data_IF_933576353534
#
_entry.id   IF_933576353534
#
_cell.length_a   1.000
_cell.length_b   1.000
_cell.length_c   1.000
_cell.angle_alpha   90.00
_cell.angle_beta   90.00
_cell.angle_gamma   90.00
#
_symmetry.space_group_name_H-M   'P 1'
#
loop_
_entity.id
_entity.type
_entity.pdbx_description
1 polymer ?
#
# COMPACT_ATOMS: atom_id res chain seq x y z
N UNK A 1 -13.50 21.90 10.26
CA UNK A 1 -14.04 21.77 8.52
C UNK A 1 -13.23 20.43 7.90
N UNK A 2 -12.21 20.12 8.16
CA UNK A 2 -11.21 19.08 7.75
C UNK A 2 -11.73 17.62 8.45
N UNK A 3 -12.03 17.85 9.32
CA UNK A 3 -12.36 16.15 10.09
C UNK A 3 -14.40 15.64 9.34
N UNK A 4 -14.60 16.59 8.89
CA UNK A 4 -16.08 16.48 8.68
C UNK A 4 -15.73 16.05 6.75
N UNK A 5 -15.05 16.38 5.93
CA UNK A 5 -14.62 15.50 4.82
C UNK A 5 -14.13 14.59 4.95
N UNK A 6 -12.83 14.26 5.87
CA UNK A 6 -12.21 13.14 5.80
C UNK A 6 -13.89 11.92 6.83
N UNK A 7 -14.91 12.37 7.32
CA UNK A 7 -15.68 11.29 7.50
C UNK A 7 -16.52 11.14 6.31
N UNK A 8 -17.09 12.44 5.68
CA UNK A 8 -17.92 11.64 4.25
C UNK A 8 -17.54 11.34 3.54
N UNK A 9 -15.65 11.34 3.26
CA UNK A 9 -14.88 10.48 2.31
C UNK A 9 -15.25 8.88 2.89
N UNK A 10 -14.91 8.49 4.55
CA UNK A 10 -15.20 7.22 4.47
C UNK A 10 -16.67 6.60 5.31
N UNK A 11 -17.88 7.62 5.16
CA UNK A 11 -18.92 7.15 5.57
C UNK A 11 -19.37 5.52 5.07
N UNK A 12 -19.14 6.08 3.47
CA UNK A 12 -19.92 4.03 2.89
C UNK A 12 -19.26 3.02 3.83
N UNK A 13 -17.60 3.59 4.11
CA UNK A 13 -16.77 1.91 4.81
C UNK A 13 -17.47 1.89 6.27
N UNK A 14 -18.06 3.09 7.03
CA UNK A 14 -18.67 2.81 8.26
C UNK A 14 -19.86 2.67 8.00
N UNK A 15 -20.86 2.39 7.28
CA UNK A 15 -21.87 2.30 7.43
C UNK A 15 -21.69 0.30 6.92
N UNK A 16 -20.24 0.66 5.89
CA UNK A 16 -21.02 -1.01 5.89
C UNK A 16 -20.37 -2.31 6.30
N UNK A 17 -19.48 -1.81 7.62
CA UNK A 17 -19.01 -2.06 8.42
C UNK A 17 -19.91 -2.23 9.52
N UNK A 18 -20.69 -1.40 9.72
CA UNK A 18 -22.15 -1.03 11.15
C UNK A 18 -22.87 -2.50 10.79
N UNK A 19 -23.20 -2.33 9.24
CA UNK A 19 -24.34 -3.29 8.95
C UNK A 19 -23.58 -4.74 8.83
N UNK A 20 -22.39 -4.79 8.59
CA UNK A 20 -21.68 -6.32 8.28
C UNK A 20 -21.74 -6.76 9.90
N UNK A 21 -21.60 -6.07 10.73
CA UNK A 21 -21.40 -6.24 12.21
C UNK A 21 -22.44 -6.24 12.88
N UNK A 22 -23.63 -5.79 12.66
CA UNK A 22 -24.95 -6.02 13.07
C UNK A 22 -25.88 -7.28 12.68
N UNK A 23 -25.37 -7.82 11.38
CA UNK A 23 -25.90 -8.96 10.50
C UNK A 23 -25.15 -9.90 11.07
N UNK A 24 -23.99 -9.86 11.61
CA UNK A 24 -23.16 -11.30 12.01
C UNK A 24 -23.64 -11.42 13.63
N UNK A 25 -23.99 -10.74 14.20
CA UNK A 25 -24.79 -10.74 15.30
C UNK A 25 -26.00 -11.22 15.62
N UNK A 26 -27.04 -10.75 14.46
CA UNK A 26 -28.28 -11.33 13.99
C UNK A 26 -27.91 -13.23 13.53
N UNK A 27 -27.23 -12.70 12.80
CA UNK A 27 -26.96 -14.48 12.34
C UNK A 27 -26.68 -15.47 13.41
N UNK A 28 -25.51 -14.94 14.12
CA UNK A 28 -25.29 -15.69 15.29
C UNK A 28 -26.20 -15.91 16.43
N UNK A 29 -27.06 -14.75 16.83
CA UNK A 29 -27.88 -14.92 17.93
C UNK A 29 -29.40 -15.50 17.94
N UNK A 30 -30.04 -14.46 16.33
CA UNK A 30 -31.49 -15.17 16.46
C UNK A 30 -31.41 -15.90 15.12
N UNK A 31 -30.80 -16.91 14.36
CA UNK A 31 -30.59 -17.74 13.79
C UNK A 31 -30.26 -18.97 13.95
N UNK A 32 -29.07 -18.61 14.71
CA UNK A 32 -28.37 -20.27 15.60
C UNK A 32 -28.19 -20.49 16.72
N UNK A 33 -28.83 -19.14 17.75
CA UNK A 33 -29.27 -19.40 19.17
C UNK A 33 -28.11 -19.23 19.78
N UNK A 34 -27.00 -18.75 19.47
CA UNK A 34 -26.02 -18.62 20.58
C UNK A 34 -26.24 -17.45 21.55
N UNK A 35 -25.93 -17.59 22.43
CA UNK A 35 -26.11 -16.73 23.44
C UNK A 35 -25.84 -15.46 23.83
N UNK A 36 -24.51 -15.39 23.05
CA UNK A 36 -23.80 -14.28 23.41
C UNK A 36 -23.00 -14.36 22.28
N UNK A 37 -22.77 -13.93 21.11
CA UNK A 37 -22.18 -14.15 19.78
C UNK A 37 -20.92 -12.96 19.61
N UNK A 38 -20.49 -12.47 20.83
CA UNK A 38 -19.91 -11.14 20.73
C UNK A 38 -18.44 -11.65 19.49
N UNK A 39 -18.11 -12.55 19.28
CA UNK A 39 -16.96 -12.85 18.51
C UNK A 39 -17.32 -12.54 16.87
N UNK A 40 -18.05 -12.54 16.58
CA UNK A 40 -19.48 -12.81 15.23
C UNK A 40 -19.17 -11.29 14.80
N UNK A 41 -20.05 -10.04 15.50
CA UNK A 41 -19.72 -8.77 15.05
C UNK A 41 -18.35 -8.27 15.49
N UNK A 42 -17.32 -8.72 16.32
CA UNK A 42 -16.29 -8.13 16.50
C UNK A 42 -15.41 -8.74 15.16
N UNK A 43 -15.71 -9.86 14.92
CA UNK A 43 -14.89 -10.36 13.83
C UNK A 43 -14.97 -9.62 12.46
N UNK A 44 -16.70 -9.46 12.38
CA UNK A 44 -16.95 -8.76 11.11
C UNK A 44 -16.42 -7.08 11.06
N UNK A 45 -16.29 -6.56 12.21
CA UNK A 45 -15.82 -4.48 12.31
C UNK A 45 -14.26 -5.01 11.85
N UNK A 46 -13.69 -5.92 12.24
CA UNK A 46 -12.15 -5.83 12.44
C UNK A 46 -11.87 -6.33 10.74
N UNK A 47 -12.10 -7.17 10.19
CA UNK A 47 -11.61 -7.46 8.82
C UNK A 47 -12.79 -6.15 7.69
N UNK A 48 -13.56 -5.48 8.15
CA UNK A 48 -14.07 -4.26 7.56
C UNK A 48 -13.21 -3.21 7.04
N UNK A 49 -13.06 -2.92 8.86
CA UNK A 49 -12.34 -1.42 9.23
C UNK A 49 -11.33 -1.14 8.62
N UNK A 50 -10.46 -2.10 8.26
CA UNK A 50 -9.24 -1.35 7.93
C UNK A 50 -9.13 -1.37 6.11
N UNK A 51 -8.58 -0.70 5.76
CA UNK A 51 -8.21 0.34 4.26
C UNK A 51 -9.09 -1.46 3.02
N UNK A 52 -9.46 -0.23 1.89
CA UNK A 52 -9.80 -1.35 0.99
C UNK A 52 -8.56 -2.12 0.39
N UNK A 53 -7.66 -2.23 0.80
CA UNK A 53 -6.06 -2.70 -0.05
C UNK A 53 -5.85 -4.33 0.02
N UNK A 54 -6.45 -4.80 1.09
CA UNK A 54 -6.64 -6.57 1.40
C UNK A 54 -7.27 -6.80 2.45
N UNK A 55 -8.68 -6.42 2.05
CA UNK A 55 -9.88 -7.19 2.70
C UNK A 55 -9.74 -8.30 3.38
N UNK A 56 -9.96 -9.73 1.60
CA UNK A 56 -10.04 -10.88 1.95
C UNK A 56 -8.90 -10.92 2.27
N UNK A 57 -7.36 -10.89 2.19
CA UNK A 57 -6.49 -11.79 3.05
C UNK A 57 -6.13 -11.18 4.55
N UNK A 58 -6.69 -10.50 4.58
CA UNK A 58 -6.60 -10.05 6.15
C UNK A 58 -8.05 -10.45 6.88
N UNK A 59 -9.14 -11.25 6.14
CA UNK A 59 -10.06 -11.55 6.73
C UNK A 59 -9.61 -13.13 7.03
N UNK A 60 -9.04 -13.63 5.83
CA UNK A 60 -8.30 -15.18 6.15
C UNK A 60 -7.46 -15.39 7.45
N UNK A 61 -6.71 -13.92 7.35
CA UNK A 61 -5.33 -14.01 8.38
C UNK A 61 -6.37 -13.96 9.60
N UNK A 62 -7.18 -13.34 9.74
CA UNK A 62 -7.77 -12.83 10.96
C UNK A 62 -8.66 -14.34 11.27
N UNK A 63 -9.62 -14.71 10.49
CA UNK A 63 -10.28 -16.20 10.84
C UNK A 63 -9.34 -17.45 11.34
N UNK A 64 -7.75 -17.57 10.69
CA UNK A 64 -7.29 -18.34 10.84
C UNK A 64 -6.50 -17.67 12.46
N UNK A 65 -6.18 -16.66 12.84
CA UNK A 65 -5.58 -16.33 13.99
C UNK A 65 -6.81 -16.30 15.21
N UNK A 66 -8.03 -15.61 15.25
CA UNK A 66 -8.90 -16.06 15.84
C UNK A 66 -8.95 -17.50 16.20
N UNK A 67 -9.30 -18.45 15.43
CA UNK A 67 -9.29 -20.14 15.45
C UNK A 67 -8.29 -20.55 16.22
N UNK A 68 -6.76 -20.38 16.13
CA UNK A 68 -5.58 -20.73 16.53
C UNK A 68 -5.71 -19.59 18.03
N UNK A 69 -5.93 -18.54 18.42
CA UNK A 69 -6.34 -17.91 19.61
C UNK A 69 -7.13 -18.69 20.31
N UNK A 70 -8.26 -19.50 20.13
CA UNK A 70 -9.34 -19.90 20.65
C UNK A 70 -8.97 -21.01 21.00
N UNK A 71 -8.28 -22.17 20.19
CA UNK A 71 -8.21 -23.62 20.62
C UNK A 71 -6.48 -22.95 21.75
N UNK A 72 -5.97 -22.39 21.28
CA UNK A 72 -4.76 -22.17 22.24
C UNK A 72 -4.98 -22.28 23.67
N UNK A 73 -6.36 -21.08 23.88
CA UNK A 73 -6.64 -20.29 24.92
C UNK A 73 -7.47 -21.68 25.94
N UNK A 74 -8.51 -22.08 24.92
CA UNK A 74 -8.95 -23.48 25.16
C UNK A 74 -8.23 -24.82 25.87
N UNK A 75 -7.27 -24.73 25.38
CA UNK A 75 -6.26 -25.78 25.72
C UNK A 75 -5.94 -25.76 26.99
N UNK A 76 -5.10 -24.52 27.76
CA UNK A 76 -4.61 -23.46 28.37
C UNK A 76 -5.28 -23.43 29.52
N UNK A 77 -6.82 -23.04 29.28
CA UNK A 77 -8.02 -23.00 30.14
C UNK A 77 -8.24 -24.71 30.81
N UNK A 78 -8.11 -25.45 29.62
CA UNK A 78 -8.39 -27.33 30.32
C UNK A 78 -7.37 -27.80 31.37
N UNK A 79 -6.12 -27.22 30.89
CA UNK A 79 -5.00 -27.53 31.37
C UNK A 79 -4.57 -27.16 33.41
N UNK A 80 -4.79 -25.85 32.90
CA UNK A 80 -4.84 -24.28 34.17
C UNK A 80 -5.27 -23.77 34.85
N UNK A 81 -6.55 -23.97 34.05
CA UNK A 81 -7.65 -23.08 34.83
C UNK A 81 -7.66 -22.05 33.96
N UNK A 82 -8.48 -20.80 34.90
CA UNK A 82 -8.69 -19.59 35.02
C UNK A 82 -8.29 -19.02 35.90
N UNK A 83 -6.85 -17.73 35.51
CA UNK A 83 -6.39 -16.98 36.53
C UNK A 83 -5.29 -15.62 35.45
N UNK A 84 -4.51 -15.09 36.17
CA UNK A 84 -3.65 -14.21 35.88
C UNK A 84 -2.41 -15.13 35.07
N UNK A 85 -1.73 -16.18 35.76
CA UNK A 85 -1.30 -16.85 35.27
C UNK A 85 -0.97 -17.44 34.18
N UNK A 86 -2.56 -18.53 34.19
CA UNK A 86 -3.05 -18.97 32.40
C UNK A 86 -3.28 -17.76 31.49
N UNK A 87 -3.76 -16.76 32.13
CA UNK A 87 -3.96 -15.47 30.90
C UNK A 87 -2.45 -15.57 30.45
N UNK A 88 -1.52 -15.29 31.28
CA UNK A 88 -0.32 -14.67 30.68
C UNK A 88 0.49 -15.52 30.03
N UNK A 89 0.98 -17.03 30.46
CA UNK A 89 1.09 -18.46 29.55
C UNK A 89 0.16 -18.29 28.11
N UNK A 90 -1.10 -18.36 28.19
CA UNK A 90 -1.79 -18.29 27.06
C UNK A 90 -1.42 -16.86 25.77
N UNK A 91 -0.89 -15.99 26.60
CA UNK A 91 -0.58 -14.86 25.62
C UNK A 91 1.34 -15.11 25.01
N UNK A 92 1.64 -15.39 25.68
CA UNK A 92 2.91 -16.36 25.49
C UNK A 92 2.90 -17.39 24.22
N UNK A 93 2.29 -17.93 24.06
CA UNK A 93 1.82 -19.56 23.79
C UNK A 93 1.27 -18.48 22.59
N UNK A 94 0.39 -18.06 22.83
CA UNK A 94 -0.13 -17.22 21.12
C UNK A 94 0.77 -16.65 20.55
N UNK A 95 1.84 -15.84 21.10
CA UNK A 95 2.87 -14.43 20.70
C UNK A 95 4.00 -15.57 19.83
N UNK A 96 4.36 -16.58 20.49
CA UNK A 96 5.49 -17.65 20.09
C UNK A 96 4.72 -18.56 18.81
N UNK A 97 3.72 -18.93 19.04
CA UNK A 97 2.86 -19.74 18.29
C UNK A 97 2.55 -18.81 16.18
N UNK A 98 2.59 -17.81 17.25
CA UNK A 98 2.01 -16.59 15.48
C UNK A 98 3.72 -16.03 15.25
N UNK A 99 4.98 -15.85 15.66
CA UNK A 99 5.92 -15.64 15.54
C UNK A 99 6.68 -17.14 14.49
N UNK A 100 6.29 -18.21 15.43
CA UNK A 100 6.72 -19.40 14.22
C UNK A 100 6.32 -19.18 13.05
N UNK A 101 4.40 -19.39 12.83
CA UNK A 101 4.11 -19.23 11.52
C UNK A 101 3.91 -17.86 10.84
N UNK A 102 5.00 -17.11 11.37
CA UNK A 102 5.03 -15.42 10.21
C UNK A 102 6.16 -15.92 9.27
N UNK A 103 6.07 -17.01 8.53
CA UNK A 103 6.46 -17.06 7.05
C UNK A 103 5.38 -17.21 6.22
N UNK A 104 5.55 -15.99 5.13
CA UNK A 104 5.02 -16.14 3.61
C UNK A 104 4.05 -15.47 3.98
N UNK A 105 2.95 -15.37 3.32
CA UNK A 105 1.39 -14.91 2.86
C UNK A 105 0.52 -14.75 4.41
N UNK A 106 1.04 -15.62 5.52
CA UNK A 106 0.67 -15.04 7.00
C UNK A 106 1.20 -14.03 7.74
N UNK A 107 2.53 -13.57 7.11
CA UNK A 107 3.52 -12.85 7.92
C UNK A 107 3.67 -11.24 7.89
N UNK A 108 2.51 -10.92 6.85
CA UNK A 108 2.77 -9.58 6.62
C UNK A 108 1.85 -8.72 6.95
N UNK A 109 1.96 -8.93 8.42
CA UNK A 109 1.54 -7.72 9.20
C UNK A 109 0.74 -8.30 10.60
N UNK A 110 1.03 -7.34 11.54
CA UNK A 110 0.86 -7.93 13.16
C UNK A 110 -0.47 -7.80 13.49
N UNK A 111 -1.37 -8.65 12.69
CA UNK A 111 -2.86 -7.98 13.02
C UNK A 111 -2.83 -9.74 13.01
N UNK A 112 -2.74 -10.91 12.29
CA UNK A 112 -2.35 -12.59 12.83
C UNK A 112 -2.18 -12.66 13.89
N UNK A 113 -1.05 -12.04 14.57
CA UNK A 113 -0.59 -12.57 15.74
C UNK A 113 -1.54 -11.81 17.19
N UNK A 114 -1.92 -10.44 16.42
CA UNK A 114 -2.91 -9.71 17.67
C UNK A 114 -4.08 -10.42 18.07
N UNK A 115 -4.79 -10.60 17.10
CA UNK A 115 -5.65 -11.61 16.82
C UNK A 115 -5.67 -12.89 17.72
N UNK A 116 -5.33 -13.66 17.31
CA UNK A 116 -4.34 -14.66 18.01
C UNK A 116 -3.81 -14.82 19.39
N UNK A 117 -3.44 -13.54 20.09
CA UNK A 117 -3.12 -13.36 21.49
C UNK A 117 -4.72 -13.16 21.86
N UNK A 118 -5.42 -11.47 21.14
CA UNK A 118 -6.37 -11.35 21.95
C UNK A 118 -7.87 -12.48 22.28
N UNK A 119 -7.87 -13.10 21.54
CA UNK A 119 -8.89 -14.53 21.25
C UNK A 119 -8.46 -15.31 22.32
N UNK A 120 -7.46 -15.36 22.52
CA UNK A 120 -6.75 -16.37 23.44
C UNK A 120 -6.80 -16.39 24.80
N UNK A 121 -6.81 -15.17 25.61
CA UNK A 121 -7.23 -13.98 26.10
C UNK A 121 -8.88 -13.58 26.70
N UNK A 122 -9.61 -13.74 25.98
CA UNK A 122 -10.83 -13.64 25.86
C UNK A 122 -11.55 -15.00 26.20
N UNK A 123 -11.19 -16.21 25.61
CA UNK A 123 -11.47 -17.29 26.13
C UNK A 123 -11.51 -17.31 27.25
N UNK A 124 -9.97 -17.22 28.29
CA UNK A 124 -9.88 -17.14 29.42
C UNK A 124 -10.59 -16.53 30.23
N UNK A 125 -10.94 -15.02 29.91
CA UNK A 125 -11.34 -13.65 31.09
C UNK A 125 -12.89 -13.93 30.71
N UNK A 126 -13.27 -14.53 29.58
CA UNK A 126 -15.13 -14.57 29.17
C UNK A 126 -15.69 -16.49 29.44
N UNK A 127 -14.94 -16.62 30.69
CA UNK A 127 -14.98 -18.43 30.72
C UNK A 127 -16.55 -18.60 30.96
N UNK A 128 -17.15 -19.21 30.38
CA UNK A 128 -18.19 -20.02 30.65
C UNK A 128 -17.86 -21.49 30.21
N UNK A 129 -18.39 -22.60 31.24
CA UNK A 129 -18.40 -23.89 30.54
C UNK A 129 -18.76 -24.31 29.28
N UNK A 130 -18.77 -25.32 28.05
CA UNK A 130 -19.54 -25.53 27.03
C UNK A 130 -19.12 -24.73 25.29
N UNK A 131 -18.81 -23.61 25.37
CA UNK A 131 -19.03 -22.14 24.75
C UNK A 131 -17.47 -22.40 23.49
N UNK A 132 -16.46 -22.91 23.96
CA UNK A 132 -15.73 -22.80 23.72
C UNK A 132 -15.88 -23.15 21.43
N UNK A 133 -16.40 -24.05 21.31
CA UNK A 133 -16.91 -23.97 19.97
C UNK A 133 -17.59 -22.78 19.31
N UNK A 134 -18.67 -22.71 19.92
CA UNK A 134 -19.65 -21.37 19.39
C UNK A 134 -18.78 -20.33 19.12
N UNK A 135 -17.86 -20.06 19.94
CA UNK A 135 -17.17 -18.52 19.20
C UNK A 135 -15.78 -19.30 18.15
N UNK A 136 -15.80 -20.07 18.15
CA UNK A 136 -14.93 -20.14 16.55
C UNK A 136 -15.84 -20.42 15.69
N UNK A 137 -17.47 -20.36 15.69
CA UNK A 137 -18.33 -20.47 14.62
C UNK A 137 -18.58 -19.07 14.76
N UNK A 138 -19.01 -18.54 15.66
CA UNK A 138 -19.32 -16.79 15.63
C UNK A 138 -18.51 -15.84 15.18
N UNK A 139 -16.66 -16.52 14.87
CA UNK A 139 -15.71 -15.56 14.59
C UNK A 139 -15.98 -16.26 12.78
N UNK A 140 -16.02 -17.06 12.58
CA UNK A 140 -16.07 -17.75 11.00
C UNK A 140 -17.68 -17.10 10.36
N UNK A 141 -17.97 -17.03 11.15
CA UNK A 141 -19.79 -16.24 11.06
C UNK A 141 -19.38 -14.78 10.47
N UNK A 142 -18.83 -14.21 11.22
CA UNK A 142 -18.28 -12.80 10.99
C UNK A 142 -17.31 -12.53 10.37
N UNK A 143 -16.41 -13.13 9.93
CA UNK A 143 -15.15 -13.38 9.01
C UNK A 143 -15.83 -13.85 7.57
N UNK A 144 -16.83 -14.57 7.43
CA UNK A 144 -17.19 -15.25 5.88
C UNK A 144 -18.05 -14.01 5.93
N UNK A 145 -18.85 -13.68 7.06
CA UNK A 145 -19.80 -12.03 6.26
C UNK A 145 -19.14 -11.12 5.51
N UNK A 146 -17.90 -10.62 6.54
CA UNK A 146 -17.29 -9.30 6.02
C UNK A 146 -16.32 -10.34 4.34
N UNK A 147 -16.20 -10.75 4.39
CA UNK A 147 -15.44 -11.90 3.35
C UNK A 147 -16.31 -11.20 1.75
N UNK A 148 -17.84 -11.65 2.64
CA UNK A 148 -19.04 -11.22 1.04
C UNK A 148 -19.28 -10.12 0.95
N UNK A 149 -19.12 -9.16 2.17
CA UNK A 149 -19.33 -8.09 1.78
C UNK A 149 -18.38 -7.49 1.01
N UNK A 150 -16.89 -7.68 1.56
CA UNK A 150 -15.71 -7.12 0.64
C UNK A 150 -15.78 -7.65 -0.71
N UNK A 151 -15.54 -8.68 -1.10
CA UNK A 151 -15.40 -9.41 -2.32
C UNK A 151 -17.37 -9.46 -3.19
N UNK A 152 -17.90 -10.29 -2.49
CA UNK A 152 -19.83 -9.52 -3.78
C UNK A 152 -20.19 -8.13 -3.40
N UNK A 153 -20.43 -8.26 -2.00
CA UNK A 153 -21.27 -7.03 -2.35
C UNK A 153 -20.52 -5.21 -2.54
N UNK A 154 -19.85 -5.36 -2.51
CA UNK A 154 -18.71 -3.71 -2.19
C UNK A 154 -17.17 -4.09 -2.76
N UNK A 155 -16.71 -4.74 -3.72
CA UNK A 155 -15.63 -5.22 -4.40
C UNK A 155 -15.04 -3.57 -4.35
N UNK A 156 -13.64 -2.87 -3.52
CA UNK A 156 -12.81 -2.04 -4.11
C UNK A 156 -13.11 -1.69 -5.64
N UNK A 157 -12.71 -0.53 -6.57
CA UNK A 157 -12.37 -0.29 -7.73
C UNK A 157 -10.90 -0.15 -8.04
N UNK A 158 -10.81 -1.64 -8.58
CA UNK A 158 -9.55 -1.83 -8.97
C UNK A 158 -8.52 -0.57 -9.40
N UNK A 159 -9.31 -0.01 -10.51
CA UNK A 159 -8.41 1.40 -11.53
C UNK A 159 -8.50 1.95 -10.70
N UNK A 160 -9.22 2.79 -9.73
CA UNK A 160 -9.12 4.14 -8.57
C UNK A 160 -8.04 3.58 -8.07
N UNK A 161 -7.87 2.51 -7.67
CA UNK A 161 -6.97 1.91 -6.40
C UNK A 161 -5.04 1.91 -6.80
N UNK A 162 -5.04 1.40 -8.07
CA UNK A 162 -3.87 1.68 -8.56
C UNK A 162 -3.66 3.31 -9.26
N UNK A 163 -4.30 3.88 -9.86
CA UNK A 163 -4.53 5.32 -10.04
C UNK A 163 -4.08 6.22 -9.23
N UNK A 164 -4.86 6.09 -8.03
CA UNK A 164 -4.27 7.14 -6.97
C UNK A 164 -3.21 6.77 -6.42
N UNK A 165 -2.65 5.62 -6.42
CA UNK A 165 -0.88 5.06 -6.08
C UNK A 165 0.15 5.12 -7.07
N UNK A 166 -0.79 5.33 -8.50
CA UNK A 166 0.15 5.63 -9.71
C UNK A 166 0.91 7.56 -9.64
N UNK A 167 -0.89 8.05 -9.38
CA UNK A 167 -0.37 9.83 -9.11
C UNK A 167 0.48 9.98 -7.59
N UNK A 168 0.32 9.21 -6.46
CA UNK A 168 1.31 9.55 -5.48
C UNK A 168 2.62 9.51 -6.09
N UNK A 169 3.18 8.32 -6.87
CA UNK A 169 4.52 8.15 -7.15
C UNK A 169 4.93 9.61 -7.77
N UNK A 170 4.25 9.94 -8.93
CA UNK A 170 4.41 11.13 -9.91
C UNK A 170 4.67 12.30 -9.11
N UNK A 171 3.74 12.73 -8.19
CA UNK A 171 3.74 13.72 -7.92
C UNK A 171 5.17 13.63 -6.94
N UNK A 172 5.36 12.72 -6.37
CA UNK A 172 6.58 12.71 -6.03
C UNK A 172 7.79 13.21 -6.29
N UNK A 173 7.90 11.97 -7.33
CA UNK A 173 8.87 12.46 -8.67
C UNK A 173 8.63 14.12 -8.87
N UNK A 174 7.82 14.29 -9.30
CA UNK A 174 7.70 15.89 -9.48
C UNK A 174 8.59 16.83 -8.85
N UNK A 175 8.51 16.69 -7.29
CA UNK A 175 8.86 17.31 -6.68
C UNK A 175 10.07 17.22 -6.40
N UNK A 176 10.71 15.99 -6.41
CA UNK A 176 12.24 15.36 -6.41
C UNK A 176 12.89 16.09 -7.99
N UNK A 177 12.43 15.82 -8.93
CA UNK A 177 13.13 16.65 -10.04
C UNK A 177 13.15 17.87 -10.11
N UNK A 178 11.61 18.68 -9.92
CA UNK A 178 11.84 19.80 -9.22
C UNK A 178 12.93 20.82 -8.02
N UNK A 179 13.16 20.07 -7.39
CA UNK A 179 14.27 20.10 -6.06
C UNK A 179 15.61 19.83 -6.87
N UNK A 180 15.92 19.12 -7.66
CA UNK A 180 17.40 18.65 -8.55
C UNK A 180 17.54 19.66 -9.32
N UNK A 181 16.33 20.27 -9.96
CA UNK A 181 16.41 21.48 -10.73
C UNK A 181 17.28 22.45 -10.12
N UNK A 182 16.49 22.88 -9.02
CA UNK A 182 16.87 24.39 -7.91
C UNK A 182 18.41 23.70 -7.52
N UNK A 183 18.97 22.84 -7.16
CA UNK A 183 20.13 22.52 -6.78
C UNK A 183 21.28 22.41 -8.20
N UNK A 184 20.70 22.38 -9.16
CA UNK A 184 21.45 22.10 -10.62
C UNK A 184 21.64 23.40 -10.87
N UNK A 185 21.02 24.95 -10.41
CA UNK A 185 20.84 25.71 -10.97
C UNK A 185 21.68 26.79 -9.65
N UNK A 186 22.31 25.70 -8.56
CA UNK A 186 22.92 26.90 -8.05
C UNK A 186 22.14 27.43 -7.08
N UNK A 187 20.57 27.32 -6.80
CA UNK A 187 20.11 28.30 -6.57
C UNK A 187 19.96 28.09 -4.95
N UNK A 188 19.73 25.95 -4.53
CA UNK A 188 19.72 25.55 -3.42
C UNK A 188 20.95 24.60 -3.22
N UNK A 189 21.74 24.64 -1.67
CA UNK A 189 22.44 23.91 -1.79
C UNK A 189 21.98 22.21 -1.17
N UNK A 190 22.50 21.07 -1.34
CA UNK A 190 21.97 19.69 -0.85
C UNK A 190 22.06 19.69 0.16
N UNK A 191 21.62 19.44 1.32
CA UNK A 191 21.69 19.43 2.29
C UNK A 191 22.07 17.31 1.83
N UNK A 192 23.54 17.37 3.33
CA UNK A 192 24.00 15.69 3.18
C UNK A 192 23.08 14.58 3.44
N UNK A 193 21.89 15.52 4.05
CA UNK A 193 21.02 14.00 4.03
C UNK A 193 19.80 13.55 3.25
N UNK A 194 19.90 15.06 2.13
CA UNK A 194 19.08 15.19 1.24
C UNK A 194 18.73 13.81 0.20
N UNK A 195 19.72 13.22 -0.16
CA UNK A 195 19.67 12.09 -1.06
C UNK A 195 19.03 11.03 0.02
N UNK A 196 19.34 11.01 1.06
CA UNK A 196 18.46 9.73 1.69
C UNK A 196 17.28 9.83 1.90
N UNK A 197 17.11 11.08 2.18
CA UNK A 197 15.32 11.26 2.51
C UNK A 197 14.67 11.54 1.41
N UNK A 198 14.87 11.77 0.23
CA UNK A 198 14.23 11.54 -1.46
C UNK A 198 14.00 10.08 -1.17
N UNK A 199 15.41 9.24 -1.20
CA UNK A 199 15.22 7.81 -1.24
C UNK A 199 13.84 7.14 -0.95
N UNK A 200 13.77 7.30 0.92
CA UNK A 200 12.96 7.07 1.72
C UNK A 200 11.71 7.19 1.21
N UNK A 201 11.04 8.44 0.95
CA UNK A 201 10.32 9.20 0.33
C UNK A 201 9.88 8.48 -0.90
N UNK A 202 10.60 8.28 -1.86
CA UNK A 202 10.26 8.03 -3.01
C UNK A 202 9.81 6.43 -2.62
N UNK A 203 10.82 5.77 -2.27
CA UNK A 203 10.54 4.19 -1.94
C UNK A 203 9.28 3.68 -1.15
N UNK A 204 9.00 4.54 -0.55
CA UNK A 204 7.66 4.21 0.82
C UNK A 204 6.48 4.55 -0.76
N UNK A 205 6.46 5.82 -1.41
CA UNK A 205 5.68 5.58 -2.60
C UNK A 205 5.33 4.66 -3.66
N UNK A 206 6.39 4.18 -4.01
CA UNK A 206 6.80 3.13 -4.86
C UNK A 206 6.23 1.45 -3.83
N UNK A 207 6.68 1.31 -2.55
CA UNK A 207 5.98 0.27 -1.89
C UNK A 207 4.54 0.29 -1.99
N UNK A 208 3.74 1.32 -1.57
CA UNK A 208 2.53 1.73 -2.14
C UNK A 208 1.88 1.33 -3.29
N UNK A 209 2.47 1.89 -4.28
CA UNK A 209 2.37 1.37 -5.54
C UNK A 209 2.60 0.28 -5.60
N UNK A 210 3.32 -0.84 -5.59
CA UNK A 210 3.47 -2.44 -5.39
C UNK A 210 2.16 -2.64 -4.96
N UNK A 211 2.14 -2.82 -3.33
CA UNK A 211 0.65 -3.39 -2.95
C UNK A 211 -0.41 -2.91 -3.31
N UNK A 212 -0.55 -1.77 -4.14
CA UNK A 212 -1.54 -1.30 -4.94
C UNK A 212 -2.10 -2.16 -6.34
N UNK A 213 -1.26 -2.95 -6.87
CA UNK A 213 -0.99 -3.77 -7.88
C UNK A 213 -1.57 -5.45 -7.10
N UNK A 214 -0.79 -5.46 -6.52
CA UNK A 214 -1.03 -6.85 -6.04
C UNK A 214 -2.68 -6.93 -5.65
N UNK A 215 -3.20 -5.55 -5.04
CA UNK A 215 -4.18 -5.57 -4.88
C UNK A 215 -5.84 -5.74 -5.79
N UNK A 216 -4.90 -4.90 -6.86
CA UNK A 216 -5.89 -4.58 -8.02
C UNK A 216 -6.01 -5.90 -8.85
N UNK A 217 -4.97 -6.37 -8.68
CA UNK A 217 -4.98 -8.03 -9.20
C UNK A 217 -5.86 -9.20 -8.54
N UNK A 218 -5.63 -9.00 -7.31
CA UNK A 218 -6.69 -10.24 -6.54
C UNK A 218 -8.34 -9.60 -6.60
N UNK A 219 -8.43 -8.27 -6.63
CA UNK A 219 -9.50 -7.91 -6.67
C UNK A 219 -10.70 -8.25 -8.10
N UNK A 220 -9.73 -8.04 -8.57
CA UNK A 220 -10.18 -8.85 -10.22
C UNK A 220 -10.66 -10.45 -10.52
N UNK A 221 -9.13 -11.20 -9.79
CA UNK A 221 -8.87 -12.48 -9.43
C UNK A 221 -10.34 -13.39 -8.86
N UNK A 222 -10.68 -12.49 -7.93
CA UNK A 222 -11.85 -13.01 -6.82
C UNK A 222 -13.16 -12.41 -7.19
N UNK A 223 -13.20 -11.29 -7.27
CA UNK A 223 -14.58 -10.91 -7.21
C UNK A 223 -15.26 -10.97 -8.69
N UNK A 224 -16.66 -11.42 -8.91
CA UNK A 224 -17.08 -11.72 -10.09
C UNK A 224 -17.60 -10.58 -10.67
N UNK A 225 -17.65 -9.29 -9.97
CA UNK A 225 -18.60 -8.13 -10.62
C UNK A 225 -17.40 -7.10 -11.21
N UNK A 226 -15.86 -7.85 -11.28
CA UNK A 226 -14.84 -6.78 -11.72
C UNK A 226 -13.96 -7.99 -12.38
N UNK A 227 -14.43 -8.97 -12.65
CA UNK A 227 -13.94 -9.55 -14.13
C UNK A 227 -13.80 -9.34 -15.37
N UNK A 228 -14.72 -8.52 -15.74
CA UNK A 228 -14.74 -7.72 -16.86
C UNK A 228 -13.45 -6.31 -17.20
N UNK A 229 -12.91 -6.15 -16.04
CA UNK A 229 -12.35 -5.02 -15.78
C UNK A 229 -10.39 -5.55 -15.93
N UNK A 230 -10.54 -7.30 -16.05
CA UNK A 230 -9.41 -7.59 -15.78
C UNK A 230 -8.16 -7.08 -17.38
N UNK A 231 -8.55 -7.15 -18.35
CA UNK A 231 -7.73 -6.33 -19.60
C UNK A 231 -7.51 -5.07 -19.22
N UNK A 232 -8.02 -4.41 -18.48
CA UNK A 232 -8.40 -2.87 -18.01
C UNK A 232 -6.93 -2.31 -16.45
N UNK A 233 -7.22 -3.39 -16.27
CA UNK A 233 -6.21 -4.11 -14.64
C UNK A 233 -4.75 -4.62 -15.19
N UNK A 234 -4.76 -5.48 -16.38
CA UNK A 234 -3.62 -5.75 -16.62
C UNK A 234 -2.89 -4.35 -17.54
N UNK A 235 -3.34 -3.67 -18.45
CA UNK A 235 -3.29 -2.56 -18.66
C UNK A 235 -2.10 -1.47 -17.98
N UNK A 236 -3.03 -1.22 -16.73
CA UNK A 236 -2.32 0.08 -15.54
C UNK A 236 -1.85 -0.90 -14.92
N UNK A 237 -1.80 -2.24 -14.89
CA UNK A 237 -0.86 -2.52 -14.16
C UNK A 237 0.81 -2.68 -14.41
N UNK A 238 0.39 -2.77 -16.02
CA UNK A 238 1.52 -2.62 -17.20
C UNK A 238 2.34 -0.68 -16.78
N UNK A 239 1.27 -0.31 -16.91
CA UNK A 239 1.82 1.25 -16.68
C UNK A 239 2.47 1.24 -15.71
N UNK A 240 2.27 0.44 -14.18
CA UNK A 240 2.52 1.07 -12.58
C UNK A 240 3.93 0.53 -12.79
N UNK A 241 4.65 -0.36 -13.53
CA UNK A 241 5.83 -1.30 -13.71
C UNK A 241 6.52 -0.16 -14.48
N UNK A 242 6.14 0.88 -15.28
CA UNK A 242 7.06 1.77 -16.03
C UNK A 242 6.85 3.03 -15.14
N UNK A 243 5.86 3.43 -14.31
CA UNK A 243 6.21 4.12 -13.47
C UNK A 243 6.84 4.23 -12.14
N UNK A 244 7.31 2.74 -11.86
CA UNK A 244 8.37 2.04 -10.67
C UNK A 244 9.48 2.52 -11.46
N UNK A 245 9.65 2.01 -12.65
CA UNK A 245 10.95 2.42 -13.57
C UNK A 245 11.52 3.75 -13.64
N UNK A 246 10.74 4.69 -13.84
CA UNK A 246 10.88 6.01 -13.88
C UNK A 246 11.48 6.45 -12.40
N UNK A 247 10.87 5.92 -11.41
CA UNK A 247 11.00 5.98 -10.28
C UNK A 247 12.99 5.59 -9.83
N UNK A 248 12.89 4.89 -10.40
CA UNK A 248 14.63 4.57 -10.30
C UNK A 248 15.58 5.13 -11.01
N UNK A 249 15.04 6.02 -12.29
CA UNK A 249 16.03 6.99 -13.26
C UNK A 249 16.16 7.99 -12.26
N UNK A 250 14.77 8.54 -12.13
CA UNK A 250 14.59 9.57 -11.13
C UNK A 250 15.66 9.73 -9.98
N UNK A 251 15.86 8.44 -9.04
CA UNK A 251 16.36 8.41 -8.08
C UNK A 251 18.21 8.48 -8.61
N UNK A 252 18.48 7.93 -9.47
CA UNK A 252 19.43 7.74 -10.16
C UNK A 252 20.25 9.18 -10.11
N UNK A 253 19.30 10.04 -11.12
CA UNK A 253 19.45 11.05 -11.99
C UNK A 253 19.78 12.40 -10.41
N UNK A 254 18.70 12.02 -9.03
CA UNK A 254 19.38 13.45 -8.17
C UNK A 254 20.43 12.39 -7.37
N UNK A 255 20.71 11.21 -7.24
CA UNK A 255 22.06 11.01 -6.61
C UNK A 255 23.27 11.73 -8.08
N UNK A 256 23.63 11.63 -8.83
CA UNK A 256 24.29 12.18 -9.99
C UNK A 256 24.75 13.78 -9.91
N UNK A 257 23.34 14.53 -9.16
CA UNK A 257 23.33 15.91 -9.49
C UNK A 257 24.21 16.59 -8.49
N UNK A 258 23.15 15.90 -7.10
CA UNK A 258 23.58 16.52 -5.65
C UNK A 258 25.25 16.64 -5.79
N UNK A 259 26.09 15.48 -5.83
CA UNK A 259 27.58 15.70 -5.71
C UNK A 259 28.57 16.97 -6.58
N UNK A 260 27.82 16.75 -7.84
CA UNK A 260 28.28 17.48 -9.12
C UNK A 260 27.59 19.17 -8.82
N UNK A 261 26.75 19.74 -7.77
CA UNK A 261 26.82 20.77 -7.46
C UNK A 261 28.04 21.22 -6.21
N UNK A 262 28.40 20.73 -5.74
CA UNK A 262 29.01 20.70 -4.52
C UNK A 262 30.87 21.24 -4.36
N UNK A 263 31.02 20.54 -6.31
CA UNK A 263 32.29 20.86 -6.65
C UNK A 263 32.61 22.62 -7.35
N UNK A 264 33.25 23.04 -6.47
CA UNK A 264 33.62 24.47 -6.89
C UNK A 264 33.68 25.13 -8.24
N UNK A 265 34.69 24.15 -8.95
CA UNK A 265 35.00 24.21 -10.42
C UNK A 265 34.13 24.03 -11.46
N UNK A 266 33.11 22.72 -11.45
CA UNK A 266 32.27 22.37 -12.37
C UNK A 266 30.52 22.58 -11.97
N UNK A 267 30.32 23.80 -12.54
CA UNK A 267 28.76 24.33 -12.22
C UNK A 267 27.98 23.72 -13.64
N UNK A 268 27.14 22.55 -13.34
CA UNK A 268 25.90 21.82 -13.77
C UNK A 268 25.77 22.73 -15.43
N UNK A 269 25.50 22.38 -16.55
CA UNK A 269 25.03 23.10 -17.77
C UNK A 269 23.74 24.17 -17.72
N UNK A 270 23.69 25.08 -18.04
CA UNK A 270 22.40 25.68 -17.94
C UNK A 270 21.27 24.66 -18.76
N UNK A 271 21.60 23.88 -19.70
CA UNK A 271 20.46 22.74 -20.49
C UNK A 271 20.19 21.32 -19.24
N UNK A 272 20.63 21.63 -18.80
CA UNK A 272 20.46 20.63 -17.78
C UNK A 272 19.70 20.93 -16.50
N UNK A 273 19.71 22.23 -16.03
CA UNK A 273 18.53 23.03 -15.10
C UNK A 273 17.44 23.03 -16.34
N UNK A 274 17.27 23.36 -17.33
CA UNK A 274 16.10 23.68 -18.19
C UNK A 274 15.12 22.35 -18.71
N UNK A 275 16.36 21.04 -19.20
CA UNK A 275 15.78 19.73 -19.31
C UNK A 275 14.84 19.28 -17.53
N UNK A 276 15.43 19.06 -16.80
CA UNK A 276 14.91 19.22 -15.37
C UNK A 276 13.51 19.60 -15.06
N UNK A 277 13.01 21.10 -15.49
CA UNK A 277 12.02 21.95 -15.16
C UNK A 277 11.08 21.38 -16.00
N UNK A 278 11.59 21.20 -17.20
CA UNK A 278 10.94 20.68 -18.59
C UNK A 278 10.40 19.26 -17.74
N UNK A 279 11.32 18.55 -17.78
CA UNK A 279 10.56 16.50 -17.17
C UNK A 279 9.87 16.88 -15.86
N UNK A 280 10.12 17.83 -14.85
CA UNK A 280 9.13 18.24 -13.69
C UNK A 280 7.60 18.21 -13.96
N UNK A 281 7.44 19.12 -15.12
CA UNK A 281 6.62 19.63 -16.17
C UNK A 281 5.50 18.62 -16.51
N UNK A 282 6.14 18.19 -17.44
CA UNK A 282 5.85 16.32 -18.09
C UNK A 282 5.31 15.71 -16.97
N UNK A 283 5.74 15.44 -15.82
CA UNK A 283 5.78 14.30 -14.87
C UNK A 283 4.61 14.98 -14.24
N UNK A 284 3.93 16.39 -13.95
CA UNK A 284 3.03 16.53 -13.22
C UNK A 284 2.21 16.36 -14.41
N UNK A 285 1.85 16.45 -15.65
CA UNK A 285 0.89 16.46 -16.45
C UNK A 285 1.05 14.87 -16.45
N UNK A 286 1.57 14.11 -16.97
CA UNK A 286 1.58 12.69 -17.05
C UNK A 286 0.63 11.67 -17.05
N UNK A 287 -0.57 12.64 -15.94
CA UNK A 287 -1.44 11.79 -15.40
C UNK A 287 -3.15 12.15 -16.00
N UNK A 288 -2.85 13.61 -16.04
CA UNK A 288 -3.98 14.44 -16.18
C UNK A 288 -4.07 14.79 -17.35
N UNK A 289 -3.14 15.43 -18.28
CA UNK A 289 -2.93 15.74 -19.62
C UNK A 289 -1.71 15.28 -20.03
N UNK A 290 -2.17 13.60 -20.83
CA UNK A 290 -0.89 13.12 -21.38
C UNK A 290 -0.42 13.85 -22.70
N UNK A 291 -1.07 14.71 -23.74
CA UNK A 291 -0.86 15.20 -24.62
C UNK A 291 0.02 16.37 -24.61
N UNK A 292 -0.30 17.61 -23.24
CA UNK A 292 0.94 18.09 -22.85
C UNK A 292 1.88 17.37 -22.33
N UNK A 293 1.86 16.18 -21.47
CA UNK A 293 3.01 16.16 -21.25
C UNK A 293 3.68 15.15 -22.28
N UNK A 294 3.31 14.71 -23.16
CA UNK A 294 4.24 14.45 -24.43
C UNK A 294 4.78 15.60 -25.20
N UNK A 295 4.04 16.79 -25.22
CA UNK A 295 4.64 18.23 -26.24
C UNK A 295 5.84 18.67 -24.77
N UNK A 296 5.65 18.41 -23.82
CA UNK A 296 7.19 18.82 -22.90
C UNK A 296 8.50 17.13 -23.19
N UNK A 297 7.60 16.59 -23.19
CA UNK A 297 8.68 15.06 -22.97
C UNK A 297 9.58 15.02 -24.41
N UNK A 298 9.01 15.98 -25.82
CA UNK A 298 9.37 16.26 -26.90
C UNK A 298 10.52 17.45 -26.71
N UNK A 299 10.24 18.35 -25.44
CA UNK A 299 10.91 19.66 -25.71
C UNK A 299 12.16 18.97 -25.00
N UNK A 300 12.11 18.15 -23.89
CA UNK A 300 13.19 17.49 -23.37
C UNK A 300 13.85 16.93 -23.89
N UNK A 301 13.54 16.10 -24.65
CA UNK A 301 14.50 15.16 -25.71
C UNK A 301 15.40 16.92 -26.48
N UNK A 302 14.51 17.48 -26.89
CA UNK A 302 15.93 18.39 -27.61
C UNK A 302 17.09 18.59 -27.28
N UNK A 303 17.23 19.68 -25.85
CA UNK A 303 17.59 19.16 -24.72
C UNK A 303 18.63 18.33 -24.10
N UNK A 304 18.09 17.23 -24.06
CA UNK A 304 18.84 15.85 -23.67
C UNK A 304 19.88 16.00 -24.96
N UNK A 305 19.69 15.94 -26.73
CA UNK A 305 20.42 16.02 -27.41
C UNK A 305 21.63 17.05 -27.42
N UNK A 306 21.53 18.33 -27.25
CA UNK A 306 22.13 19.47 -26.84
C UNK A 306 23.46 18.91 -25.58
N UNK A 307 22.50 18.41 -24.47
CA UNK A 307 23.98 18.33 -23.17
C UNK A 307 24.70 16.78 -23.75
N UNK A 308 23.86 15.86 -24.47
CA UNK A 308 25.10 14.70 -25.31
C UNK A 308 25.64 15.19 -26.48
N UNK A 309 25.83 16.09 -27.04
CA UNK A 309 27.00 16.99 -28.27
C UNK A 309 27.81 17.84 -27.29
N UNK A 310 27.33 18.26 -25.97
CA UNK A 310 28.25 18.97 -25.16
C UNK A 310 29.02 18.07 -24.87
N UNK A 311 28.70 17.01 -24.06
CA UNK A 311 29.39 16.36 -22.81
C UNK A 311 30.80 15.83 -23.45
N UNK A 312 31.71 16.01 -22.48
CA UNK A 312 33.15 15.29 -22.92
C UNK A 312 33.73 14.75 -21.73
N UNK A 313 33.53 15.23 -20.78
CA UNK A 313 34.14 14.59 -19.58
C UNK A 313 32.98 13.37 -19.08
N UNK A 314 34.29 12.18 -18.40
CA UNK A 314 32.82 11.01 -18.24
C UNK A 314 31.79 11.06 -17.26
N UNK A 315 32.18 11.81 -16.47
CA UNK A 315 30.78 12.50 -15.57
C UNK A 315 29.74 13.07 -16.24
N UNK A 316 30.18 13.91 -17.12
CA UNK A 316 29.33 14.61 -18.42
C UNK A 316 28.44 13.83 -19.36
N UNK A 317 28.58 12.50 -19.54
CA UNK A 317 28.39 11.75 -20.03
C UNK A 317 27.43 10.84 -19.14
N UNK A 318 27.87 10.73 -18.33
CA UNK A 318 26.76 9.87 -17.43
C UNK A 318 25.55 10.38 -17.14
N UNK A 319 25.79 11.71 -16.84
CA UNK A 319 24.88 12.41 -16.60
C UNK A 319 23.58 12.84 -17.83
N UNK A 320 24.08 13.14 -18.62
CA UNK A 320 23.69 13.13 -20.23
C UNK A 320 22.81 12.04 -20.47
N UNK A 321 23.43 10.86 -19.91
CA UNK A 321 22.74 9.36 -20.39
C UNK A 321 21.49 8.99 -19.15
N UNK A 322 21.66 9.43 -18.14
CA UNK A 322 20.72 9.28 -17.16
C UNK A 322 19.36 10.60 -17.21
N UNK A 323 19.74 11.34 -17.95
CA UNK A 323 18.79 12.26 -18.06
C UNK A 323 17.57 11.84 -19.48
N UNK A 324 18.29 11.37 -20.19
CA UNK A 324 18.04 10.51 -21.09
C UNK A 324 16.85 9.39 -21.12
N UNK A 325 17.54 8.57 -19.82
CA UNK A 325 17.15 7.37 -19.94
C UNK A 325 15.72 8.01 -19.00
N UNK A 326 15.68 9.53 -18.10
CA UNK A 326 14.31 9.26 -17.38
C UNK A 326 13.44 10.28 -18.89
N UNK A 327 13.70 10.41 -19.71
CA UNK A 327 12.74 11.21 -20.34
C UNK A 327 12.16 9.79 -21.58
N UNK A 328 12.89 8.57 -21.29
CA UNK A 328 12.23 7.82 -22.42
C UNK A 328 11.49 6.79 -21.34
N UNK A 329 11.79 6.73 -19.91
CA UNK A 329 10.97 6.18 -19.17
C UNK A 329 9.61 6.90 -18.48
N UNK A 330 9.67 8.11 -18.73
CA UNK A 330 8.48 8.91 -18.73
C UNK A 330 7.39 8.73 -20.15
N UNK A 331 8.22 8.76 -20.71
CA UNK A 331 7.57 8.83 -22.47
C UNK A 331 6.72 7.49 -22.09
N UNK A 332 7.01 6.24 -22.04
CA UNK A 332 6.69 5.14 -22.00
C UNK A 332 5.66 5.22 -21.15
N UNK A 333 5.75 5.77 -19.80
CA UNK A 333 4.25 5.80 -18.73
C UNK A 333 3.07 6.75 -19.43
N UNK A 334 3.47 7.67 -20.41
CA UNK A 334 2.36 8.55 -21.02
C UNK A 334 2.02 7.67 -22.01
N UNK A 335 2.80 6.88 -23.02
CA UNK A 335 2.25 6.30 -24.24
C UNK A 335 1.46 4.75 -23.75
N UNK A 336 1.30 4.39 -22.56
CA UNK A 336 0.77 3.06 -22.06
C UNK A 336 -0.37 3.67 -21.30
N UNK A 337 -0.72 5.44 -20.76
CA UNK A 337 -2.27 5.13 -20.95
C UNK A 337 -3.35 5.78 -21.77
#
# INVERSE_FOLDING_TARGET
VTHFKRLRGRWFNLLQTSVASGLAWYVAHDVLGHPQPFFAPIAAAVCLSITNVLRAQRAIQMMIGVTLGIGMGTVVQILLGTGPVPIGLAALIALSAAVLIEGGYLGQGMMFANQTVVSSILVLALFRRGVGWERIDDALIGGLLALVFAVLLFPADPLKVLGRARVGVLAILQVVLSHTAEIAAGRREAASDWPLSVVDRVHQQVGGLISARATARQVVRVSPRRWGLRGAVDAADHQAVHVALLAGSVLQLARVVAPAADGCDNRPPRALHTVLVVLAAATALADTDPAGACAYTAAARQHVVELQSNAHARAEVVLADVVAACVDDLQRVIDLR
#
